data_IF_831039166981
#
_entry.id   IF_831039166981
#
_cell.length_a   1.000
_cell.length_b   1.000
_cell.length_c   1.000
_cell.angle_alpha   90.00
_cell.angle_beta   90.00
_cell.angle_gamma   90.00
#
_symmetry.space_group_name_H-M   'P 1'
#
loop_
_entity.id
_entity.type
_entity.pdbx_description
1 polymer ?
#
# COMPACT_ATOMS: atom_id res chain seq x y z
N UNK A 1 -24.84 12.95 5.18
CA UNK A 1 -23.49 13.34 4.70
C UNK A 1 -22.59 12.29 5.10
N UNK A 2 -22.18 11.61 3.80
CA UNK A 2 -20.96 10.70 4.04
C UNK A 2 -19.73 10.97 4.69
N UNK A 3 -19.69 10.33 5.44
CA UNK A 3 -18.11 10.20 5.98
C UNK A 3 -17.15 9.59 5.42
N UNK A 4 -15.77 9.98 6.08
CA UNK A 4 -14.24 9.57 5.66
C UNK A 4 -14.53 7.59 5.09
N UNK A 5 -14.82 7.11 5.89
CA UNK A 5 -15.07 5.65 6.47
C UNK A 5 -16.09 5.02 5.19
N UNK A 6 -16.54 5.57 4.66
CA UNK A 6 -17.84 5.59 3.48
C UNK A 6 -17.53 5.12 2.05
N UNK A 7 -15.85 5.39 2.19
CA UNK A 7 -15.46 5.21 0.82
C UNK A 7 -14.00 4.45 0.63
N UNK A 8 -13.72 3.84 1.78
CA UNK A 8 -12.85 2.66 2.30
C UNK A 8 -13.18 1.67 1.46
N UNK A 9 -11.76 1.22 0.95
CA UNK A 9 -11.66 -0.16 0.54
C UNK A 9 -12.23 -1.46 1.65
N UNK A 10 -12.72 -2.42 0.92
CA UNK A 10 -13.32 -3.55 2.01
C UNK A 10 -12.31 -5.16 1.35
N UNK A 11 -11.75 -4.58 0.72
CA UNK A 11 -10.68 -6.09 0.08
C UNK A 11 -10.72 -7.01 1.74
N UNK A 12 -10.78 -8.13 1.29
CA UNK A 12 -10.32 -9.71 2.08
C UNK A 12 -8.48 -9.76 2.14
N UNK A 13 -7.71 -10.17 3.15
CA UNK A 13 -6.56 -10.74 2.69
C UNK A 13 -5.78 -11.84 1.52
N UNK A 14 -7.12 -12.66 1.13
CA UNK A 14 -7.19 -13.65 -0.03
C UNK A 14 -7.24 -12.81 -1.42
N UNK A 15 -7.97 -11.55 -1.54
CA UNK A 15 -8.21 -10.99 -2.46
C UNK A 15 -7.04 -9.91 -3.01
N UNK A 16 -6.48 -9.34 -1.36
CA UNK A 16 -4.87 -8.67 -1.70
C UNK A 16 -3.83 -9.90 -2.13
N UNK A 17 -3.93 -11.02 -2.08
CA UNK A 17 -2.57 -11.66 -2.05
C UNK A 17 -2.94 -12.14 -3.69
N UNK A 18 -4.37 -12.26 -4.28
CA UNK A 18 -4.48 -12.34 -5.47
C UNK A 18 -4.04 -11.57 -6.32
N UNK A 19 -4.54 -9.97 -6.04
CA UNK A 19 -4.19 -8.75 -6.53
C UNK A 19 -2.66 -8.65 -6.64
N UNK A 20 -1.97 -8.71 -5.57
CA UNK A 20 -0.62 -9.06 -5.40
C UNK A 20 0.54 -9.38 -6.35
N UNK A 21 -0.08 -11.03 -6.18
CA UNK A 21 0.38 -11.85 -7.72
C UNK A 21 -0.08 -11.22 -8.93
N UNK A 22 -1.31 -11.12 -9.24
CA UNK A 22 -1.58 -10.73 -10.74
C UNK A 22 -0.86 -9.59 -11.18
N UNK A 23 -1.02 -7.97 -10.52
CA UNK A 23 -0.64 -7.22 -10.99
C UNK A 23 0.95 -6.66 -10.59
N UNK A 24 1.39 -7.27 -9.52
CA UNK A 24 3.13 -7.33 -9.53
C UNK A 24 3.87 -8.57 -9.28
N UNK A 25 3.59 -9.65 -9.72
CA UNK A 25 3.99 -10.82 -9.89
C UNK A 25 4.69 -11.53 -7.97
N UNK A 26 3.87 -10.84 -7.22
CA UNK A 26 4.19 -11.27 -5.69
C UNK A 26 3.88 -12.59 -5.64
N UNK A 27 4.98 -13.64 -5.27
CA UNK A 27 4.18 -14.45 -4.07
C UNK A 27 4.30 -14.54 -2.56
N UNK A 28 3.10 -13.99 -2.27
CA UNK A 28 3.09 -13.84 -1.01
C UNK A 28 3.14 -14.77 0.04
N UNK A 29 3.66 -14.97 0.99
CA UNK A 29 3.35 -16.39 1.69
C UNK A 29 2.68 -15.57 3.39
N UNK A 30 2.61 -14.15 3.49
CA UNK A 30 2.52 -13.76 4.41
C UNK A 30 1.73 -12.34 4.12
N UNK A 31 0.23 -12.51 4.61
CA UNK A 31 -0.40 -10.66 4.46
C UNK A 31 -1.31 -10.74 5.80
N UNK A 32 -0.92 -9.33 6.28
CA UNK A 32 -1.34 -8.98 7.46
C UNK A 32 -2.17 -7.98 7.50
N UNK A 33 -3.01 -6.88 7.75
CA UNK A 33 -4.16 -5.68 7.85
C UNK A 33 -3.06 -4.81 8.59
N UNK A 34 -2.38 -3.46 7.64
CA UNK A 34 -2.36 -2.53 8.74
C UNK A 34 -3.29 -1.27 8.97
N UNK A 35 -3.12 -0.72 10.67
CA UNK A 35 -3.65 0.17 10.83
C UNK A 35 -3.67 1.18 9.71
N UNK A 36 -4.90 2.52 9.03
CA UNK A 36 -5.30 3.17 7.97
C UNK A 36 -6.30 3.86 8.33
N UNK A 37 -6.47 5.35 8.21
CA UNK A 37 -7.77 6.03 8.07
C UNK A 37 -8.95 5.81 6.88
N UNK A 38 -8.03 6.11 5.68
CA UNK A 38 -9.05 6.50 4.09
C UNK A 38 -8.63 5.35 3.36
N UNK A 39 -7.39 4.87 3.46
CA UNK A 39 -7.07 4.03 2.82
C UNK A 39 -7.04 2.62 3.57
N UNK A 40 -7.00 0.89 2.46
CA UNK A 40 -6.50 -0.11 3.18
C UNK A 40 -5.32 -0.24 3.13
N UNK A 41 -4.33 -0.95 3.66
CA UNK A 41 -2.83 -0.97 4.14
C UNK A 41 -2.93 -2.36 4.49
N UNK A 42 -1.82 -3.07 3.62
CA UNK A 42 -1.01 -4.30 4.29
C UNK A 42 -0.01 -4.37 4.17
N UNK A 43 0.54 -5.31 5.05
CA UNK A 43 2.10 -5.92 5.05
C UNK A 43 1.92 -7.30 4.46
N UNK A 44 2.85 -7.33 3.35
CA UNK A 44 3.16 -8.54 2.56
C UNK A 44 4.47 -8.66 3.00
N UNK A 45 4.41 -10.43 3.23
CA UNK A 45 6.05 -11.12 2.81
C UNK A 45 6.00 -12.02 1.65
N UNK A 46 7.22 -11.70 1.15
CA UNK A 46 6.75 -12.82 -0.13
C UNK A 46 7.31 -14.15 0.53
N UNK A 47 7.81 -15.26 -0.26
CA UNK A 47 8.17 -16.54 -0.67
C UNK A 47 9.33 -16.28 -0.38
N UNK A 48 9.99 -15.46 -1.51
CA UNK A 48 11.25 -15.06 -1.30
C UNK A 48 12.00 -14.05 0.17
N UNK A 49 10.71 -13.68 1.16
CA UNK A 49 11.36 -13.14 2.48
C UNK A 49 11.51 -11.93 2.28
N UNK A 50 11.24 -10.92 1.24
CA UNK A 50 10.87 -10.04 0.78
C UNK A 50 9.85 -8.84 1.38
N UNK A 51 9.51 -7.78 2.14
CA UNK A 51 8.27 -7.18 2.21
C UNK A 51 8.03 -6.09 1.49
N UNK A 52 7.10 -6.12 1.59
CA UNK A 52 6.57 -4.64 1.00
C UNK A 52 5.13 -4.37 1.95
N UNK A 53 4.58 -3.32 1.89
CA UNK A 53 3.69 -2.38 2.21
C UNK A 53 2.29 -2.29 0.50
N UNK A 54 1.46 -2.88 0.86
CA UNK A 54 0.23 -2.71 -0.51
C UNK A 54 -0.69 -2.01 0.01
N UNK A 55 -0.48 -0.56 -0.57
CA UNK A 55 -2.16 0.43 -0.21
C UNK A 55 -2.84 0.18 -0.94
N UNK A 56 -4.36 -0.20 -0.72
CA UNK A 56 -5.78 0.26 -1.61
C UNK A 56 -5.70 2.08 -1.21
N UNK A 57 -5.90 2.95 -2.21
CA UNK A 57 -6.14 3.97 -1.85
C UNK A 57 -7.51 4.15 -1.85
N UNK A 58 -8.36 4.76 -1.36
CA UNK A 58 -9.79 4.83 -1.42
C UNK A 58 -10.75 5.60 -2.88
N UNK A 59 -11.71 5.08 -3.22
CA UNK A 59 -11.94 5.82 -4.70
C UNK A 59 -12.05 7.22 -5.07
N UNK A 60 -12.50 7.99 -3.35
CA UNK A 60 -12.84 9.37 -3.39
C UNK A 60 -11.20 10.00 -3.19
N UNK A 61 -10.23 9.46 -3.32
CA UNK A 61 -8.75 9.96 -3.66
C UNK A 61 -8.32 10.72 -4.84
N UNK A 62 -7.70 12.07 -4.68
CA UNK A 62 -7.68 12.68 -6.09
C UNK A 62 -6.56 11.97 -6.82
N UNK A 63 -6.70 11.87 -7.81
CA UNK A 63 -4.95 11.48 -8.58
C UNK A 63 -4.38 12.09 -8.01
N UNK A 64 -4.43 13.86 -8.45
CA UNK A 64 -3.17 14.78 -7.91
C UNK A 64 -2.66 14.32 -6.54
N UNK A 65 -3.13 13.77 -6.06
CA UNK A 65 -2.40 13.76 -4.04
C UNK A 65 -1.50 11.98 -4.60
N UNK A 66 -2.22 11.00 -4.74
CA UNK A 66 -1.47 9.78 -5.63
C UNK A 66 0.03 10.35 -5.95
N UNK A 67 -0.43 11.12 -6.93
CA UNK A 67 1.04 11.40 -7.45
C UNK A 67 1.75 12.08 -6.91
N UNK A 68 1.26 13.55 -5.93
CA UNK A 68 2.41 13.80 -4.90
C UNK A 68 2.97 12.79 -4.12
N UNK A 69 2.41 12.06 -3.35
CA UNK A 69 2.88 11.43 -2.60
C UNK A 69 3.62 10.41 -3.23
N UNK A 70 3.55 9.80 -4.49
CA UNK A 70 4.80 9.12 -5.21
C UNK A 70 6.24 10.14 -5.64
N UNK A 71 5.66 11.64 -5.91
CA UNK A 71 6.78 12.14 -6.50
C UNK A 71 7.56 12.46 -5.13
N UNK A 72 6.78 12.60 -3.65
CA UNK A 72 7.29 12.69 -2.31
C UNK A 72 8.65 11.55 -2.10
N UNK A 73 8.38 10.45 -2.35
CA UNK A 73 8.75 9.10 -1.99
C UNK A 73 10.64 9.20 -3.34
N UNK A 74 10.06 9.63 -4.53
CA UNK A 74 10.56 9.53 -5.28
C UNK A 74 12.21 10.13 -5.02
N UNK A 75 11.28 11.68 -4.61
CA UNK A 75 12.62 12.75 -4.07
C UNK A 75 13.30 12.15 -2.91
N UNK A 76 12.72 12.25 -1.91
CA UNK A 76 13.47 11.48 -0.73
C UNK A 76 14.00 10.16 -1.17
N UNK A 77 13.58 9.15 -1.49
CA UNK A 77 14.77 8.14 -2.18
C UNK A 77 15.81 8.63 -3.20
N UNK A 78 15.47 9.52 -4.06
CA UNK A 78 16.83 10.54 -4.87
C UNK A 78 18.15 10.64 -3.44
N UNK A 79 17.39 11.30 -2.72
CA UNK A 79 18.29 12.39 -1.78
C UNK A 79 18.87 11.26 -0.43
N UNK A 80 18.25 10.25 0.07
CA UNK A 80 18.28 9.84 1.66
C UNK A 80 18.49 7.88 1.64
N UNK A 81 19.57 7.37 -0.18
CA UNK A 81 19.77 6.26 -0.51
C UNK A 81 19.59 5.42 0.38
N UNK A 82 18.35 4.48 0.43
CA UNK A 82 18.13 2.97 0.33
C UNK A 82 18.00 2.16 1.81
N UNK A 83 18.33 3.43 3.10
CA UNK A 83 19.22 3.30 4.42
C UNK A 83 18.17 3.63 5.95
N UNK A 84 17.20 4.76 5.50
CA UNK A 84 16.62 5.55 6.66
C UNK A 84 15.73 5.94 6.28
N UNK A 85 14.53 5.03 6.59
CA UNK A 85 12.81 5.39 6.69
C UNK A 85 12.81 5.49 8.53
N UNK A 86 12.25 6.30 9.09
CA UNK A 86 12.39 6.46 10.67
C UNK A 86 12.16 4.81 11.16
N UNK A 87 13.08 4.38 12.16
CA UNK A 87 12.81 3.29 13.49
C UNK A 87 10.89 3.70 14.26
#
# INVERSE_FOLDING_TARGET
MSTVADHRPHLSTEEVIDLACRLYGLHVRTCEPLPSERDQNFYLKTQSNDSFVLKISSAAEKRDILDLQHQAMARLGAHHGGGIWPK
#
